data_IF_023484969070
#
_entry.id   IF_023484969070
#
_cell.length_a   1.000
_cell.length_b   1.000
_cell.length_c   1.000
_cell.angle_alpha   90.00
_cell.angle_beta   90.00
_cell.angle_gamma   90.00
#
_symmetry.space_group_name_H-M   'P 1'
#
loop_
_entity.id
_entity.type
_entity.pdbx_description
1 polymer ?
#
# COMPACT_ATOMS: atom_id res chain seq x y z
N UNK A 1 -5.74 -22.79 6.31
CA UNK A 1 -6.54 -22.33 7.27
C UNK A 1 -7.30 -20.56 6.47
N UNK A 2 -7.74 -20.89 5.79
CA UNK A 2 -8.17 -19.09 5.31
C UNK A 2 -8.34 -18.40 6.16
N UNK A 3 -7.94 -17.12 6.42
CA UNK A 3 -8.14 -15.69 6.91
C UNK A 3 -10.02 -15.88 6.95
N UNK A 4 -10.02 -15.81 8.40
CA UNK A 4 -11.59 -15.39 8.79
C UNK A 4 -11.86 -14.47 8.63
N UNK A 5 -13.61 -14.15 8.12
CA UNK A 5 -13.94 -13.09 7.77
C UNK A 5 -13.63 -11.99 8.97
N UNK A 6 -13.39 -12.06 10.41
CA UNK A 6 -13.37 -10.97 11.11
C UNK A 6 -11.93 -10.41 10.87
N UNK A 7 -10.90 -11.53 10.55
CA UNK A 7 -9.70 -10.95 10.46
C UNK A 7 -9.49 -10.24 8.68
N UNK A 8 -9.77 -11.02 7.59
CA UNK A 8 -10.10 -10.12 6.30
C UNK A 8 -10.37 -8.44 6.24
N UNK A 9 -12.01 -8.55 7.32
CA UNK A 9 -11.92 -7.29 8.04
C UNK A 9 -11.23 -6.20 8.46
N UNK A 10 -10.43 -6.86 9.51
CA UNK A 10 -9.12 -5.68 10.39
C UNK A 10 -8.17 -5.39 9.11
N UNK A 11 -7.51 -6.34 8.48
CA UNK A 11 -6.49 -6.53 7.62
C UNK A 11 -7.11 -5.04 6.05
N UNK A 12 -8.28 -4.82 6.09
CA UNK A 12 -9.29 -4.34 4.96
C UNK A 12 -9.21 -2.76 5.52
N UNK A 13 -9.73 -2.72 6.97
CA UNK A 13 -9.50 -1.22 7.75
C UNK A 13 -8.48 -0.66 7.74
N UNK A 14 -7.45 -1.49 8.06
CA UNK A 14 -5.99 -1.52 8.70
C UNK A 14 -5.72 -0.80 6.94
N UNK A 15 -5.82 -1.60 6.11
CA UNK A 15 -5.14 -0.52 4.62
C UNK A 15 -6.12 0.61 4.66
N UNK A 16 -7.43 0.66 4.13
CA UNK A 16 -7.74 1.98 4.08
C UNK A 16 -7.44 3.17 4.85
N UNK A 17 -7.01 2.75 6.45
CA UNK A 17 -6.76 3.87 7.07
C UNK A 17 -5.10 3.89 6.64
N UNK A 18 -4.20 3.40 6.45
CA UNK A 18 -3.11 3.43 6.25
C UNK A 18 -3.23 4.62 4.66
N UNK A 19 -3.83 3.96 3.60
CA UNK A 19 -4.42 5.27 2.37
C UNK A 19 -4.67 6.57 2.59
N UNK A 20 -5.52 6.47 4.01
CA UNK A 20 -6.04 7.93 4.54
C UNK A 20 -5.15 8.57 5.05
N UNK A 21 -4.40 8.18 5.40
CA UNK A 21 -2.98 8.06 6.91
C UNK A 21 -1.96 9.45 5.68
N UNK A 22 -1.99 8.31 4.53
CA UNK A 22 -0.48 8.92 3.66
C UNK A 22 -1.02 10.31 3.04
N UNK A 23 -2.25 9.89 2.28
CA UNK A 23 -2.87 11.06 1.59
C UNK A 23 -3.04 12.43 2.78
N UNK A 24 -3.18 12.46 3.89
CA UNK A 24 -3.42 13.27 4.76
C UNK A 24 -2.05 14.46 5.05
N UNK A 25 -2.37 15.54 5.25
CA UNK A 25 -1.01 16.84 5.19
C UNK A 25 -0.75 17.06 6.74
N UNK A 26 0.09 15.57 7.07
CA UNK A 26 0.19 14.89 8.34
C UNK A 26 1.93 15.50 8.07
N UNK A 27 2.55 15.81 9.80
CA UNK A 27 4.03 15.91 9.29
C UNK A 27 4.64 14.12 9.45
N UNK A 28 5.93 14.44 8.63
CA UNK A 28 5.99 12.30 8.67
C UNK A 28 6.47 11.61 10.09
N UNK A 29 6.56 12.77 11.14
CA UNK A 29 6.77 11.87 12.40
C UNK A 29 5.45 11.52 13.24
N UNK A 30 4.05 12.00 12.65
CA UNK A 30 2.80 12.00 13.70
C UNK A 30 2.29 11.01 11.89
N UNK A 31 3.13 10.81 11.06
CA UNK A 31 2.12 9.73 9.99
C UNK A 31 2.78 8.25 10.84
N UNK A 32 4.26 8.26 11.14
CA UNK A 32 4.84 7.16 11.52
C UNK A 32 3.96 6.92 12.91
N UNK A 33 4.00 7.53 13.55
CA UNK A 33 3.61 7.67 15.22
C UNK A 33 1.91 6.27 14.96
N UNK A 34 1.20 6.95 13.95
CA UNK A 34 -0.49 6.13 13.50
C UNK A 34 -0.08 4.90 12.91
N UNK A 35 0.93 5.10 12.39
CA UNK A 35 1.36 3.34 11.01
C UNK A 35 1.33 2.79 12.76
N UNK A 36 2.38 2.88 13.34
CA UNK A 36 2.77 2.17 14.45
C UNK A 36 1.23 1.49 15.32
N UNK A 37 0.60 2.26 15.67
CA UNK A 37 -0.52 2.03 15.99
C UNK A 37 -1.08 1.16 15.76
N UNK A 38 -1.28 1.61 14.18
CA UNK A 38 -2.31 0.33 13.50
C UNK A 38 -1.48 -1.20 13.52
N UNK A 39 -0.53 -1.33 13.07
CA UNK A 39 0.80 -2.24 13.25
C UNK A 39 0.51 -2.82 14.32
N UNK A 40 1.03 -1.99 16.10
CA UNK A 40 0.53 -3.04 17.14
C UNK A 40 -0.71 -3.52 17.39
N UNK A 41 -1.83 -3.03 17.03
CA UNK A 41 -3.01 -3.28 17.14
C UNK A 41 -2.97 -5.11 16.31
N UNK A 42 -2.72 -4.70 15.68
CA UNK A 42 -3.11 -6.11 13.97
C UNK A 42 -1.89 -7.45 15.13
N UNK A 43 -0.94 -7.19 15.29
CA UNK A 43 0.23 -8.17 15.68
C UNK A 43 -0.75 -8.31 17.31
N UNK A 44 -1.34 -7.41 18.23
CA UNK A 44 -1.72 -7.72 19.34
C UNK A 44 -2.84 -8.64 18.94
N UNK A 45 -3.27 -8.60 17.99
CA UNK A 45 -4.64 -9.90 17.24
C UNK A 45 -4.13 -11.12 16.50
N UNK A 46 -3.17 -10.76 16.43
CA UNK A 46 -2.17 -11.95 15.66
C UNK A 46 -1.00 -12.33 15.98
N UNK A 47 -0.14 -12.08 17.27
CA UNK A 47 1.05 -12.09 17.40
C UNK A 47 1.67 -13.26 17.10
N UNK A 48 1.12 -14.48 16.42
CA UNK A 48 1.98 -15.43 15.76
C UNK A 48 2.11 -15.03 14.26
N UNK A 49 1.31 -14.07 13.40
CA UNK A 49 1.89 -13.65 12.50
C UNK A 49 2.52 -12.30 12.50
N UNK A 50 3.26 -12.00 13.22
CA UNK A 50 3.92 -10.62 13.78
C UNK A 50 4.83 -9.93 12.11
N UNK A 51 5.34 -11.25 12.00
CA UNK A 51 6.46 -10.82 10.69
C UNK A 51 5.93 -10.45 9.67
N UNK A 52 4.54 -11.55 9.44
CA UNK A 52 3.57 -11.28 8.06
C UNK A 52 3.03 -10.05 8.16
N UNK A 53 2.44 -9.45 9.02
CA UNK A 53 1.78 -8.11 9.49
C UNK A 53 2.74 -6.98 9.00
N UNK A 54 3.84 -7.07 9.43
CA UNK A 54 5.09 -6.24 9.02
C UNK A 54 5.69 -5.90 7.96
N UNK A 55 5.71 -7.04 7.13
CA UNK A 55 6.30 -7.38 5.62
C UNK A 55 4.98 -6.79 4.96
N UNK A 56 3.38 -7.50 5.14
CA UNK A 56 2.46 -6.95 4.20
C UNK A 56 2.15 -5.11 4.33
N UNK A 57 2.48 -4.29 5.61
CA UNK A 57 2.30 -2.77 5.85
C UNK A 57 3.66 -2.53 5.26
N UNK A 58 4.63 -2.94 5.09
CA UNK A 58 5.82 -2.33 4.48
C UNK A 58 5.30 -2.33 3.11
N UNK A 59 4.62 -3.34 2.79
CA UNK A 59 4.58 -3.22 1.02
C UNK A 59 3.10 -2.43 0.73
N UNK A 60 2.02 -2.02 1.61
CA UNK A 60 1.28 -1.16 1.86
C UNK A 60 1.44 0.33 1.55
N UNK A 61 2.59 0.83 2.11
CA UNK A 61 3.45 1.94 2.33
C UNK A 61 3.76 2.18 1.26
N UNK A 62 4.78 1.43 0.92
CA UNK A 62 5.41 1.43 -0.03
C UNK A 62 4.57 1.58 -1.73
N UNK A 63 3.57 0.81 -2.06
CA UNK A 63 2.64 1.33 -3.00
C UNK A 63 2.25 2.46 -3.02
N UNK A 64 1.66 3.20 -1.48
CA UNK A 64 1.78 4.40 -1.68
C UNK A 64 1.86 5.67 -1.58
N UNK A 65 3.88 5.30 -1.54
CA UNK A 65 4.71 6.07 -1.79
C UNK A 65 5.29 6.20 -3.48
N UNK A 66 5.48 4.88 -3.97
CA UNK A 66 5.84 4.69 -5.25
C UNK A 66 4.46 4.15 -5.57
N UNK A 67 3.32 5.06 -6.21
CA UNK A 67 2.01 4.73 -7.43
C UNK A 67 2.84 4.28 -8.34
N UNK A 68 2.91 2.82 -8.87
CA UNK A 68 3.30 2.17 -9.70
C UNK A 68 2.48 2.62 -11.19
N UNK A 69 3.78 3.18 -11.67
CA UNK A 69 2.78 4.00 -12.97
C UNK A 69 1.96 3.14 -13.86
N UNK A 70 0.72 4.23 -14.55
CA UNK A 70 -0.28 3.77 -14.89
C UNK A 70 0.04 2.88 -16.21
N UNK A 71 -0.26 1.26 -16.46
CA UNK A 71 0.31 0.64 -17.01
C UNK A 71 -0.03 1.00 -18.27
N UNK A 72 -0.13 2.11 -19.25
CA UNK A 72 -0.57 2.17 -20.52
C UNK A 72 0.11 3.84 -20.93
N UNK A 73 1.16 3.30 -21.38
CA UNK A 73 2.11 4.33 -22.05
C UNK A 73 3.26 3.69 -23.00
N UNK A 74 2.86 2.47 -23.62
CA UNK A 74 3.49 1.28 -24.58
C UNK A 74 2.50 1.03 -25.80
N UNK A 75 1.33 2.15 -26.33
CA UNK A 75 1.14 1.60 -26.95
C UNK A 75 1.45 2.99 -28.56
N UNK A 76 2.26 1.82 -29.34
CA UNK A 76 2.43 1.81 -30.86
C UNK A 76 3.57 3.43 -30.72
N UNK A 77 5.24 3.06 -31.10
CA UNK A 77 5.81 3.52 -31.68
C UNK A 77 4.89 2.58 -33.25
N UNK A 78 4.21 3.99 -33.62
CA UNK A 78 3.94 3.83 -34.93
C UNK A 78 5.17 4.81 -35.46
N UNK A 79 5.53 3.56 -36.33
CA UNK A 79 6.61 4.38 -37.61
C UNK A 79 5.81 5.54 -38.41
N UNK A 80 6.79 6.54 -38.55
CA UNK A 80 6.65 7.68 -39.12
C UNK A 80 7.68 7.15 -40.47
N UNK A 81 7.08 7.20 -41.66
CA UNK A 81 7.40 6.82 -42.85
C UNK A 81 7.33 8.04 -43.65
N UNK A 82 7.40 9.29 -43.09
CA UNK A 82 7.58 10.10 -44.30
C UNK A 82 8.53 11.01 -43.68
N UNK A 83 10.27 11.08 -43.64
CA UNK A 83 11.13 11.84 -44.51
C UNK A 83 12.03 11.57 -45.06
N UNK A 84 11.78 11.61 -46.64
CA UNK A 84 12.29 11.92 -47.47
C UNK A 84 11.45 12.47 -48.56
N UNK A 85 11.83 13.86 -48.63
CA UNK A 85 11.53 15.02 -49.76
C UNK A 85 13.20 15.63 -49.73
#
# INVERSE_FOLDING_TARGET
MPATAHQQAEFRFARESLARLWRSDMRQAERWARYDLIREHLVRQWPAQATRIDCMMLDWVSALRHPAPPAEATDTVRADPDCAK
#
